data_IF_015978797210
#
_entry.id   IF_015978797210
#
_cell.length_a   1.000
_cell.length_b   1.000
_cell.length_c   1.000
_cell.angle_alpha   90.00
_cell.angle_beta   90.00
_cell.angle_gamma   90.00
#
_symmetry.space_group_name_H-M   'P 1'
#
loop_
_entity.id
_entity.type
_entity.pdbx_description
1 polymer ?
#
# COMPACT_ATOMS: atom_id res chain seq x y z
N UNK A 1 20.44 -81.74 -0.03
CA UNK A 1 21.85 -80.79 -0.38
C UNK A 1 21.07 -79.52 -0.50
N UNK A 2 21.87 -78.26 0.61
CA UNK A 2 21.24 -76.84 1.01
C UNK A 2 21.07 -76.10 -0.51
N UNK A 3 19.79 -75.22 -0.35
CA UNK A 3 20.44 -74.12 -0.56
C UNK A 3 18.95 -72.51 0.31
N UNK A 4 19.36 -72.00 0.51
CA UNK A 4 18.85 -70.77 1.47
C UNK A 4 19.20 -69.57 0.13
N UNK A 5 17.38 -69.06 0.35
CA UNK A 5 17.74 -67.25 -0.32
C UNK A 5 16.31 -66.55 0.28
N UNK A 6 16.36 -66.06 1.55
CA UNK A 6 16.47 -64.59 1.42
C UNK A 6 16.09 -63.08 0.62
N UNK A 7 15.51 -62.36 1.53
CA UNK A 7 15.38 -60.96 1.16
C UNK A 7 14.49 -60.50 0.12
N UNK A 8 14.07 -59.25 -0.36
CA UNK A 8 13.66 -58.05 0.42
C UNK A 8 12.53 -57.20 0.21
N UNK A 9 11.44 -56.93 1.39
CA UNK A 9 10.73 -55.94 1.70
C UNK A 9 11.01 -54.64 1.06
N UNK A 10 11.20 -54.41 -0.41
CA UNK A 10 11.34 -52.74 -0.75
C UNK A 10 9.86 -52.38 0.30
N UNK A 11 10.19 -51.52 1.18
CA UNK A 11 9.55 -50.23 1.97
C UNK A 11 9.56 -48.93 1.14
N UNK A 12 9.36 -49.05 0.39
CA UNK A 12 9.66 -47.86 -0.30
C UNK A 12 9.10 -45.96 0.52
N UNK A 13 9.91 -45.40 1.36
CA UNK A 13 10.01 -44.49 2.41
C UNK A 13 9.47 -43.42 1.11
N UNK A 14 7.83 -43.42 1.08
CA UNK A 14 7.86 -41.28 0.29
C UNK A 14 7.79 -40.60 1.49
N UNK A 15 9.11 -39.81 0.55
CA UNK A 15 9.31 -38.80 1.41
C UNK A 15 8.18 -37.57 1.41
N UNK A 16 7.68 -37.26 2.17
CA UNK A 16 7.03 -36.15 1.95
C UNK A 16 7.53 -34.80 2.10
N UNK A 17 7.72 -34.49 0.73
CA UNK A 17 7.75 -33.13 0.61
C UNK A 17 7.18 -31.88 0.95
N UNK A 18 7.51 -31.47 1.99
CA UNK A 18 6.51 -30.35 2.92
C UNK A 18 6.72 -29.58 1.60
N UNK A 19 6.11 -29.02 0.81
CA UNK A 19 5.98 -27.68 0.15
C UNK A 19 6.14 -26.48 1.38
N UNK A 20 7.68 -26.01 1.62
CA UNK A 20 7.39 -24.89 2.57
C UNK A 20 6.60 -23.72 1.86
N UNK A 21 5.34 -23.55 2.00
CA UNK A 21 4.51 -22.39 1.54
C UNK A 21 5.48 -21.04 1.86
N UNK A 22 5.55 -20.44 1.15
CA UNK A 22 6.46 -18.99 1.09
C UNK A 22 5.02 -18.10 1.89
N UNK A 23 5.51 -17.86 3.07
CA UNK A 23 4.20 -17.01 4.01
C UNK A 23 4.76 -15.58 2.87
N UNK A 24 3.41 -15.16 3.01
CA UNK A 24 3.04 -14.01 1.81
C UNK A 24 3.43 -12.65 3.14
N UNK A 25 4.03 -11.64 2.65
CA UNK A 25 4.60 -10.59 3.21
C UNK A 25 3.24 -9.93 3.88
N UNK A 26 3.25 -9.43 5.01
CA UNK A 26 2.15 -8.90 5.95
C UNK A 26 2.20 -7.41 4.38
N UNK A 27 0.55 -7.35 4.37
CA UNK A 27 0.00 -6.20 3.80
C UNK A 27 -0.51 -5.19 4.95
N UNK A 28 -0.44 -3.40 4.50
CA UNK A 28 -0.98 -2.55 4.99
C UNK A 28 -2.18 -2.29 3.81
N UNK A 29 -3.43 -1.61 4.42
CA UNK A 29 -4.17 -1.20 3.37
C UNK A 29 -4.38 0.38 4.09
N UNK A 30 -4.06 1.11 2.59
CA UNK A 30 -4.13 2.86 2.48
C UNK A 30 -5.65 3.22 2.15
N UNK A 31 -6.33 4.04 2.27
CA UNK A 31 -7.41 4.70 2.03
C UNK A 31 -6.79 6.56 1.63
N UNK A 32 -6.96 6.60 0.67
CA UNK A 32 -6.44 8.08 0.28
C UNK A 32 -7.18 8.78 -0.56
N UNK A 33 -7.59 9.86 0.00
CA UNK A 33 -9.06 10.59 -0.74
C UNK A 33 -7.85 12.40 -1.30
N UNK A 34 -8.80 12.34 -2.57
CA UNK A 34 -8.05 13.64 -3.03
C UNK A 34 -8.98 14.39 -3.44
N UNK A 35 -9.52 15.86 -2.90
CA UNK A 35 -11.02 16.90 -2.85
C UNK A 35 -9.32 17.78 -3.88
N UNK A 36 -10.49 18.71 -4.81
CA UNK A 36 -10.37 19.47 -5.75
C UNK A 36 -11.41 20.33 -6.59
N UNK A 37 -11.50 21.21 -7.56
CA UNK A 37 -12.08 21.87 -7.99
C UNK A 37 -12.90 20.64 -9.02
N UNK A 38 -13.05 19.54 -9.16
CA UNK A 38 -13.41 18.87 -10.03
C UNK A 38 -14.46 17.45 -8.89
N UNK A 39 -14.23 17.60 -8.11
CA UNK A 39 -14.93 17.10 -6.64
C UNK A 39 -13.77 16.03 -6.05
N UNK A 40 -14.83 15.24 -5.29
CA UNK A 40 -13.63 14.11 -4.67
C UNK A 40 -13.46 12.62 -4.62
N UNK A 41 -12.41 12.70 -5.07
CA UNK A 41 -11.59 10.98 -5.24
C UNK A 41 -11.50 10.05 -3.91
N UNK A 42 -11.87 9.24 -4.12
CA UNK A 42 -11.24 8.33 -3.14
C UNK A 42 -10.49 7.12 -3.65
N UNK A 43 -9.34 6.42 -3.30
CA UNK A 43 -9.05 5.17 -4.01
C UNK A 43 -8.45 4.09 -2.44
N UNK A 44 -8.59 3.30 -2.25
CA UNK A 44 -8.38 2.33 -1.14
C UNK A 44 -7.05 1.46 -2.23
N UNK A 45 -6.26 0.49 -1.60
CA UNK A 45 -5.08 -0.11 -1.94
C UNK A 45 -4.69 -0.82 -0.91
N UNK A 46 -3.98 -2.11 -0.93
CA UNK A 46 -2.99 -2.47 -0.34
C UNK A 46 -2.03 -3.10 -0.88
N UNK A 47 -0.70 -2.85 0.15
CA UNK A 47 0.74 -3.18 -0.25
C UNK A 47 1.40 -3.80 0.58
N UNK A 48 2.24 -4.83 -0.15
CA UNK A 48 3.33 -5.64 0.99
C UNK A 48 4.02 -4.80 1.49
N UNK A 49 4.40 -5.17 2.90
CA UNK A 49 5.74 -4.74 3.48
C UNK A 49 6.87 -5.29 2.84
N UNK A 50 7.76 -4.05 3.01
CA UNK A 50 8.62 -4.35 1.77
C UNK A 50 8.56 -3.94 0.44
N UNK A 51 7.17 -3.61 -0.14
CA UNK A 51 7.12 -3.71 -1.36
C UNK A 51 7.36 -2.65 -2.31
N UNK A 52 7.01 -2.53 -3.63
CA UNK A 52 7.52 -1.25 -4.49
C UNK A 52 6.58 -0.06 -4.20
N UNK A 53 6.71 1.07 -4.70
CA UNK A 53 6.03 2.06 -4.66
C UNK A 53 5.16 2.11 -5.59
N UNK A 54 3.86 2.25 -5.00
CA UNK A 54 2.85 2.64 -6.37
C UNK A 54 2.47 3.60 -6.81
N UNK A 55 1.81 4.09 -7.36
CA UNK A 55 1.34 5.41 -8.16
C UNK A 55 -0.39 5.29 -8.06
N UNK A 56 -0.97 6.38 -7.53
CA UNK A 56 -2.55 6.47 -8.04
C UNK A 56 -2.98 7.59 -8.87
N UNK A 57 -3.32 7.90 -9.48
CA UNK A 57 -4.28 8.71 -10.55
C UNK A 57 -5.53 8.87 -10.10
N UNK A 58 -5.71 9.84 -9.55
CA UNK A 58 -6.84 10.49 -9.27
C UNK A 58 -7.10 11.58 -9.89
N UNK A 59 -8.24 12.14 -9.93
CA UNK A 59 -8.26 13.43 -10.78
C UNK A 59 -7.50 14.49 -9.80
N UNK A 60 -6.92 15.24 -10.85
CA UNK A 60 -6.49 16.63 -10.33
C UNK A 60 -4.89 16.44 -9.51
N UNK A 61 -4.81 15.18 -9.30
CA UNK A 61 -3.41 14.68 -9.17
C UNK A 61 -3.15 13.45 -9.25
N UNK A 62 -1.39 12.94 -8.96
CA UNK A 62 -0.86 11.47 -8.70
C UNK A 62 -0.37 11.48 -7.38
N UNK A 63 -0.92 10.41 -6.56
CA UNK A 63 -0.12 10.40 -5.48
C UNK A 63 0.74 9.07 -5.43
N UNK A 64 1.72 9.01 -5.10
CA UNK A 64 2.66 7.74 -4.85
C UNK A 64 2.74 7.18 -3.29
N UNK A 65 2.81 5.75 -3.07
CA UNK A 65 2.62 5.56 -1.94
C UNK A 65 3.69 4.42 -1.91
N UNK A 66 4.64 4.99 -1.72
CA UNK A 66 5.77 3.74 -0.27
C UNK A 66 5.71 2.94 0.89
N UNK A 67 5.38 1.65 0.63
CA UNK A 67 4.97 0.90 1.87
C UNK A 67 6.55 0.80 2.60
N UNK A 68 5.96 0.70 4.04
CA UNK A 68 7.70 0.78 4.74
C UNK A 68 8.37 -0.65 4.58
N UNK A 69 9.74 -0.20 4.40
CA UNK A 69 10.71 -2.02 4.22
C UNK A 69 10.47 -2.80 5.33
N UNK A 70 9.89 -2.70 6.50
CA UNK A 70 9.89 -3.71 7.44
C UNK A 70 8.55 -3.53 8.30
N UNK A 71 7.98 -4.31 8.56
CA UNK A 71 6.74 -4.42 9.70
C UNK A 71 7.19 -2.85 10.61
N UNK A 72 5.81 -2.37 11.07
CA UNK A 72 6.23 -1.07 12.03
C UNK A 72 6.86 -0.28 11.48
N UNK A 73 7.74 -0.12 10.10
CA UNK A 73 8.76 1.20 9.71
C UNK A 73 7.44 2.10 9.20
N UNK A 74 8.25 2.95 8.69
CA UNK A 74 7.49 4.25 8.04
C UNK A 74 6.83 4.49 6.07
N UNK A 75 5.67 4.86 5.92
CA UNK A 75 5.16 4.80 4.67
C UNK A 75 5.51 6.40 4.58
N UNK A 76 5.71 6.22 3.27
CA UNK A 76 6.11 7.64 2.52
C UNK A 76 4.95 7.70 1.91
N UNK A 77 4.24 9.03 1.78
CA UNK A 77 3.06 9.26 0.45
C UNK A 77 3.18 10.50 0.40
N UNK A 78 3.15 10.81 -1.01
CA UNK A 78 3.65 12.14 -1.83
C UNK A 78 2.79 11.95 -3.05
N UNK A 79 2.38 13.79 -2.91
CA UNK A 79 0.98 14.52 -3.69
C UNK A 79 1.95 15.23 -5.05
N UNK A 80 1.53 14.74 -5.65
CA UNK A 80 1.71 15.37 -7.40
C UNK A 80 0.84 16.38 -8.15
N UNK A 81 1.05 17.48 -8.64
CA UNK A 81 0.31 17.81 -9.14
C UNK A 81 0.28 16.98 -10.89
N UNK A 82 -1.37 16.66 -11.38
CA UNK A 82 -1.05 16.55 -12.63
C UNK A 82 -0.59 17.16 -13.54
N UNK A 83 -0.17 16.46 -14.73
CA UNK A 83 0.34 16.67 -15.68
C UNK A 83 1.83 16.28 -16.54
N UNK A 84 2.87 16.10 -17.10
CA UNK A 84 4.11 16.21 -16.99
C UNK A 84 4.93 17.30 -17.26
N UNK A 85 6.52 17.10 -16.45
CA UNK A 85 6.31 16.60 -15.55
C UNK A 85 5.53 16.64 -13.82
N UNK A 86 4.93 15.90 -13.63
CA UNK A 86 4.22 16.47 -12.41
C UNK A 86 5.08 16.87 -11.78
N UNK A 87 4.28 18.31 -10.70
CA UNK A 87 5.21 18.95 -9.73
C UNK A 87 4.96 18.07 -8.45
N UNK A 88 5.71 17.93 -7.52
CA UNK A 88 5.61 17.26 -6.17
C UNK A 88 4.97 18.89 -5.29
N UNK A 89 3.94 18.15 -4.74
CA UNK A 89 2.95 18.87 -3.96
C UNK A 89 3.22 19.04 -2.54
N UNK A 90 2.90 18.03 -2.31
CA UNK A 90 3.35 17.57 -0.57
C UNK A 90 4.13 16.08 -0.77
N UNK A 91 4.67 15.34 0.53
CA UNK A 91 5.04 14.43 1.12
C UNK A 91 4.78 14.25 2.44
N UNK A 92 4.41 13.56 2.42
CA UNK A 92 3.33 13.21 4.26
C UNK A 92 4.46 11.46 4.73
N UNK A 93 4.57 11.42 5.66
CA UNK A 93 5.94 10.65 6.17
C UNK A 93 4.82 9.86 7.80
N UNK A 94 4.31 8.65 7.56
CA UNK A 94 3.30 8.02 8.31
C UNK A 94 3.60 7.36 9.38
N UNK A 95 4.50 6.97 10.31
CA UNK A 95 4.60 5.62 11.29
C UNK A 95 2.88 5.05 11.52
N UNK A 96 3.01 3.90 11.39
CA UNK A 96 1.67 3.53 11.97
C UNK A 96 2.28 2.11 12.78
N UNK A 97 1.57 2.18 13.99
CA UNK A 97 1.98 1.53 15.31
C UNK A 97 1.31 0.02 15.32
N UNK A 98 0.04 -0.34 14.61
CA UNK A 98 -0.99 -1.00 14.65
C UNK A 98 -1.38 -1.05 13.38
N UNK A 99 -2.06 -2.48 13.24
CA UNK A 99 -2.96 -3.05 11.62
C UNK A 99 -4.36 -2.70 11.48
N UNK A 100 -4.35 -0.86 11.69
CA UNK A 100 -5.25 -0.45 11.04
C UNK A 100 -4.90 0.46 9.45
N UNK A 101 -5.82 0.05 8.48
CA UNK A 101 -5.75 1.17 7.52
C UNK A 101 -5.16 2.67 7.95
N UNK A 102 -4.14 2.43 6.93
CA UNK A 102 -3.77 4.39 6.51
C UNK A 102 -4.56 5.05 6.01
N UNK A 103 -5.07 6.10 6.73
CA UNK A 103 -6.51 6.83 6.00
C UNK A 103 -5.75 8.14 5.91
N UNK A 104 -5.40 8.76 4.62
CA UNK A 104 -4.90 10.14 4.39
C UNK A 104 -5.94 10.81 3.82
N UNK A 105 -5.91 12.28 3.43
CA UNK A 105 -6.89 13.41 2.63
C UNK A 105 -6.40 14.26 2.13
N UNK A 106 -6.09 14.93 0.99
CA UNK A 106 -5.30 15.83 0.44
C UNK A 106 -7.07 16.80 -0.14
N UNK A 107 -6.69 18.28 0.00
CA UNK A 107 -7.45 19.01 -1.02
C UNK A 107 -6.33 20.15 -1.75
N UNK A 108 -6.38 19.85 -2.96
CA UNK A 108 -6.04 20.93 -3.99
C UNK A 108 -7.11 22.29 -4.63
N UNK A 109 -6.72 22.97 -3.62
CA UNK A 109 -7.63 24.15 -3.87
C UNK A 109 -6.75 25.46 -4.60
N UNK A 110 -7.54 26.13 -5.38
CA UNK A 110 -6.71 27.61 -5.81
C UNK A 110 -5.32 27.70 -5.74
N UNK A 111 -4.67 26.20 -6.17
CA UNK A 111 -3.27 25.84 -6.39
C UNK A 111 -2.59 25.77 -4.82
N UNK A 112 -3.88 25.77 -3.49
CA UNK A 112 -3.26 25.18 -2.08
C UNK A 112 -3.34 24.46 -2.30
N UNK A 113 -2.37 23.39 -1.23
CA UNK A 113 -2.37 21.89 -1.03
C UNK A 113 -2.62 21.87 0.87
N UNK A 114 -3.94 21.26 1.10
CA UNK A 114 -4.17 20.50 2.74
C UNK A 114 -3.84 19.81 2.74
N UNK A 115 -3.71 19.04 4.14
CA UNK A 115 -3.23 17.77 4.38
C UNK A 115 -3.80 17.62 5.85
N UNK A 116 -4.43 16.11 5.73
CA UNK A 116 -5.47 15.70 6.59
C UNK A 116 -4.77 14.21 7.37
N UNK A 117 -4.76 13.37 8.23
CA UNK A 117 -4.30 12.44 8.62
C UNK A 117 -4.50 12.49 10.42
N UNK A 118 -5.80 11.17 10.49
CA UNK A 118 -5.94 10.52 10.03
C UNK A 118 -7.21 11.62 9.10
N UNK A 119 -7.78 10.64 7.77
CA UNK A 119 -8.76 11.32 6.64
C UNK A 119 -9.80 11.64 8.02
N UNK A 120 -10.57 12.70 7.51
CA UNK A 120 -12.02 12.71 8.25
C UNK A 120 -12.94 12.20 7.62
N UNK A 121 -14.04 12.00 8.11
CA UNK A 121 -14.98 11.04 7.37
C UNK A 121 -16.07 12.03 6.12
N UNK A 122 -15.75 13.41 6.38
CA UNK A 122 -16.46 14.37 5.23
C UNK A 122 -15.16 15.28 4.93
N UNK A 123 -14.67 15.49 4.05
CA UNK A 123 -13.87 16.47 3.34
C UNK A 123 -14.71 18.18 3.46
N UNK A 124 -14.59 18.83 3.65
CA UNK A 124 -14.79 20.43 3.53
C UNK A 124 -14.70 20.98 2.15
N UNK A 125 -15.52 21.56 1.95
CA UNK A 125 -15.23 21.81 0.60
C UNK A 125 -13.91 23.04 0.09
N UNK A 126 -13.67 23.15 -1.25
CA UNK A 126 -12.74 23.91 -1.66
C UNK A 126 -13.92 25.48 -1.31
N UNK A 127 -13.09 26.42 -0.33
CA UNK A 127 -13.54 27.62 -0.03
C UNK A 127 -13.74 28.27 -1.42
N UNK A 128 -14.38 28.41 -1.43
CA UNK A 128 -14.73 29.45 -2.92
C UNK A 128 -14.85 30.86 -2.45
N UNK A 129 -13.25 31.54 -2.67
CA UNK A 129 -13.27 32.80 -2.92
C UNK A 129 -12.42 33.17 -1.41
N UNK A 130 -11.09 33.26 -1.84
CA UNK A 130 -10.29 34.23 -1.10
C UNK A 130 -8.93 34.80 -2.26
N UNK A 131 -9.45 35.31 -3.63
CA UNK A 131 -8.85 36.53 -4.34
C UNK A 131 -9.63 36.54 -5.49
#
# INVERSE_FOLDING_TARGET
MRKSAALVASLSLLALSNPRAAELPPQLGYSIALRNDHGVETQALSLPVGGDTRQLKLVGGVVEVTPPAKAGGISVIKLFADGKPGRLLHTARISRPDGQPVRVAYSLCGGQVGYQSPAPDKLDGCAAGAN
#
